data_IF_356631054784
#
_entry.id   IF_356631054784
#
_cell.length_a   1.000
_cell.length_b   1.000
_cell.length_c   1.000
_cell.angle_alpha   90.00
_cell.angle_beta   90.00
_cell.angle_gamma   90.00
#
_symmetry.space_group_name_H-M   'P 1'
#
loop_
_entity.id
_entity.type
_entity.pdbx_description
1 polymer ?
#
# COMPACT_ATOMS: atom_id res chain seq x y z
N UNK A 1 16.84 -2.79 0.50
CA UNK A 1 16.12 -3.39 1.85
C UNK A 1 15.26 -4.07 1.80
N UNK A 2 15.81 -5.37 1.47
CA UNK A 2 15.38 -6.52 1.67
C UNK A 2 15.19 -6.72 3.46
N UNK A 3 13.60 -7.34 3.91
CA UNK A 3 13.53 -7.74 4.86
C UNK A 3 13.75 -5.80 5.80
N UNK A 4 13.57 -5.36 5.44
CA UNK A 4 13.47 -4.12 6.10
C UNK A 4 12.29 -3.89 6.62
N UNK A 5 12.00 -3.51 7.88
CA UNK A 5 10.52 -3.32 8.56
C UNK A 5 10.50 -1.89 7.68
N UNK A 6 9.21 -1.68 7.44
CA UNK A 6 8.87 -0.75 6.60
C UNK A 6 6.92 -0.01 7.39
N UNK A 7 6.80 1.45 7.08
CA UNK A 7 4.98 1.55 7.28
C UNK A 7 5.25 2.49 6.52
N UNK A 8 3.81 2.94 5.50
CA UNK A 8 3.38 4.23 4.54
C UNK A 8 1.73 4.16 5.08
N UNK A 9 1.70 5.50 5.29
CA UNK A 9 0.29 6.08 5.79
C UNK A 9 -0.12 6.85 4.83
N UNK A 10 -1.13 7.24 4.62
CA UNK A 10 -1.90 8.77 3.99
C UNK A 10 -2.88 8.61 4.09
N UNK A 11 -3.84 9.78 4.30
CA UNK A 11 -5.49 10.07 3.81
C UNK A 11 -5.29 9.86 2.65
N UNK A 12 -6.65 9.86 2.33
CA UNK A 12 -7.47 9.65 1.09
C UNK A 12 -8.93 9.72 1.10
N UNK A 13 -9.56 10.87 0.19
CA UNK A 13 -10.68 10.86 -0.10
C UNK A 13 -11.23 10.31 -2.10
N UNK A 14 -11.29 9.11 -1.93
CA UNK A 14 -11.61 8.32 -3.09
C UNK A 14 -12.81 9.05 -4.11
N UNK A 15 -13.03 9.62 -5.33
CA UNK A 15 -13.97 9.62 -6.46
C UNK A 15 -14.12 8.77 -7.01
N UNK A 16 -13.42 7.77 -7.18
CA UNK A 16 -13.44 5.69 -7.47
C UNK A 16 -12.56 5.08 -6.78
N UNK A 17 -13.37 3.74 -6.57
CA UNK A 17 -12.65 2.88 -5.97
C UNK A 17 -11.99 1.60 -6.66
N UNK A 18 -11.54 2.16 -8.15
CA UNK A 18 -10.24 1.16 -8.83
C UNK A 18 -9.16 1.65 -9.05
N UNK A 19 -8.19 1.79 -8.79
CA UNK A 19 -7.12 2.79 -8.84
C UNK A 19 -5.68 2.31 -7.85
N UNK A 20 -4.35 2.31 -8.56
CA UNK A 20 -3.59 2.29 -7.54
C UNK A 20 -2.97 3.86 -6.60
N UNK A 21 -2.76 3.03 -5.42
CA UNK A 21 -2.45 4.54 -4.43
C UNK A 21 -1.53 4.85 -4.11
N UNK A 22 -0.72 3.92 -3.67
CA UNK A 22 0.94 3.54 -3.67
C UNK A 22 1.71 2.39 -4.50
N UNK A 23 2.70 3.02 -5.49
CA UNK A 23 3.08 2.10 -6.14
C UNK A 23 4.99 2.52 -6.06
N UNK A 24 5.26 1.37 -6.45
CA UNK A 24 7.00 1.41 -5.94
C UNK A 24 7.42 0.88 -7.22
N UNK A 25 8.31 1.14 -7.79
CA UNK A 25 9.31 0.67 -8.90
C UNK A 25 10.73 0.74 -9.23
N UNK A 26 11.53 0.26 -10.04
CA UNK A 26 13.21 0.79 -10.16
C UNK A 26 13.05 2.10 -11.01
N UNK A 27 12.03 1.96 -11.93
CA UNK A 27 12.18 3.38 -12.58
C UNK A 27 11.16 4.37 -12.34
N UNK A 28 11.84 5.78 -12.83
CA UNK A 28 10.48 7.17 -12.69
C UNK A 28 9.56 7.08 -13.31
N UNK A 29 9.38 6.24 -14.33
CA UNK A 29 8.28 5.80 -15.27
C UNK A 29 7.12 5.08 -14.53
N UNK A 30 7.57 4.13 -13.58
CA UNK A 30 6.57 2.97 -12.92
C UNK A 30 7.04 1.86 -13.52
N UNK A 31 7.74 2.00 -14.69
CA UNK A 31 8.66 0.61 -15.50
C UNK A 31 9.55 -0.18 -14.31
N UNK A 32 9.94 -0.80 -15.05
CA UNK A 32 11.64 -1.90 -14.54
C UNK A 32 11.11 -3.22 -14.01
N UNK A 33 12.48 -4.39 -14.17
CA UNK A 33 12.49 -5.58 -13.78
C UNK A 33 11.60 -5.54 -12.57
N UNK A 34 11.26 -5.05 -11.38
CA UNK A 34 10.91 -4.60 -10.18
C UNK A 34 9.80 -3.00 -9.82
N UNK A 35 8.57 -3.51 -10.12
CA UNK A 35 7.57 -2.69 -9.49
C UNK A 35 6.32 -3.30 -8.86
N UNK A 36 5.39 -2.80 -7.73
CA UNK A 36 4.46 -3.24 -7.15
C UNK A 36 3.50 -1.77 -6.92
N UNK A 37 2.34 -2.06 -6.90
CA UNK A 37 1.51 -1.38 -6.29
C UNK A 37 1.38 -2.05 -4.70
N UNK A 38 1.88 -1.20 -3.90
CA UNK A 38 1.34 -2.24 -2.59
C UNK A 38 0.53 -1.59 -1.88
N UNK A 39 -0.16 -0.21 -2.13
CA UNK A 39 -1.64 0.30 -2.05
C UNK A 39 -2.29 0.67 -2.95
N UNK A 40 -3.50 0.07 -3.10
CA UNK A 40 -4.76 0.63 -3.68
C UNK A 40 -5.60 -0.24 -3.57
N UNK A 41 -6.92 -0.33 -4.85
CA UNK A 41 -8.02 -0.64 -4.56
C UNK A 41 -8.24 -1.81 -5.56
N UNK A 42 -8.86 -3.30 -5.21
CA UNK A 42 -9.14 -4.20 -5.97
C UNK A 42 -10.51 -4.17 -7.04
N UNK A 43 -10.42 -5.05 -7.89
CA UNK A 43 -11.70 -5.17 -8.96
C UNK A 43 -13.05 -5.26 -8.14
N UNK A 44 -12.79 -5.60 -6.86
CA UNK A 44 -13.79 -5.51 -6.23
C UNK A 44 -14.07 -4.17 -5.30
N UNK A 45 -13.76 -3.15 -5.47
CA UNK A 45 -14.06 -2.15 -5.09
C UNK A 45 -13.53 -1.85 -2.97
N UNK A 46 -12.59 -2.91 -3.12
CA UNK A 46 -11.75 -3.11 -1.43
C UNK A 46 -10.75 -2.35 -1.53
N UNK A 47 -10.28 -1.93 -0.48
CA UNK A 47 -8.73 -1.84 -0.37
C UNK A 47 -7.81 -3.23 -0.04
N UNK A 48 -6.08 -2.75 -0.90
CA UNK A 48 -5.65 -3.78 -0.29
C UNK A 48 -4.30 -3.29 -0.35
N UNK A 49 -3.12 -4.08 0.50
CA UNK A 49 -2.10 -4.03 0.90
C UNK A 49 -1.22 -4.64 0.47
N UNK A 50 -0.33 -5.08 -0.17
CA UNK A 50 0.85 -5.99 -0.84
C UNK A 50 1.99 -5.91 -1.05
N UNK A 51 2.67 -6.67 -0.75
CA UNK A 51 4.29 -6.70 -0.64
C UNK A 51 4.65 -8.21 -1.53
N UNK A 52 5.97 -8.05 -2.02
CA UNK A 52 6.78 -9.18 -3.21
C UNK A 52 7.81 -10.08 -1.75
N UNK A 53 7.32 -11.55 -1.30
CA UNK A 53 7.83 -12.02 -0.67
C UNK A 53 9.26 -12.85 -1.68
N UNK A 54 9.85 -12.66 -2.65
CA UNK A 54 10.76 -13.01 -3.52
C UNK A 54 10.21 -14.33 -4.41
N UNK A 55 8.70 -14.35 -4.02
CA UNK A 55 8.41 -15.49 -5.14
C UNK A 55 6.72 -14.97 -5.58
N UNK A 56 6.02 -14.69 -4.88
CA UNK A 56 4.70 -14.23 -5.05
C UNK A 56 4.47 -12.68 -4.69
N UNK A 57 3.00 -12.23 -5.20
CA UNK A 57 2.55 -11.23 -4.58
C UNK A 57 1.89 -11.78 -3.36
N UNK A 58 2.08 -11.50 -1.88
CA UNK A 58 1.65 -11.29 -0.99
C UNK A 58 0.43 -10.15 -0.35
N UNK A 59 -0.88 -10.24 -0.19
CA UNK A 59 -2.30 -9.30 -0.23
C UNK A 59 -2.69 -9.50 0.87
N UNK A 60 -3.50 -8.44 1.55
CA UNK A 60 -4.20 -8.23 2.12
C UNK A 60 -5.60 -7.40 1.78
N UNK A 61 -6.65 -8.04 1.94
CA UNK A 61 -7.88 -7.08 1.19
C UNK A 61 -8.68 -6.39 3.07
N UNK A 62 -9.19 -5.38 2.72
CA UNK A 62 -9.50 -4.72 3.54
C UNK A 62 -11.22 -5.69 3.89
N UNK A 63 -11.94 -5.88 5.13
CA UNK A 63 -12.97 -6.48 5.14
C UNK A 63 -14.28 -5.14 5.77
N UNK A 64 -13.19 -4.02 4.95
CA UNK A 64 -14.40 -2.69 5.26
C UNK A 64 -14.68 -2.12 3.80
N UNK A 65 -15.71 -1.80 3.39
CA UNK A 65 -15.48 -1.23 1.97
C UNK A 65 -15.80 0.85 2.84
N UNK A 66 -14.97 1.52 1.97
CA UNK A 66 -14.75 2.70 3.04
C UNK A 66 -15.79 3.72 1.40
N UNK A 67 -16.56 4.76 2.68
CA UNK A 67 -17.20 6.32 1.55
C UNK A 67 -16.47 6.45 0.01
N UNK A 68 -17.42 6.21 -0.50
CA UNK A 68 -16.72 7.22 -1.98
C UNK A 68 -17.70 8.40 -2.13
N UNK A 69 -17.07 9.49 -1.67
CA UNK A 69 -17.81 10.85 -1.59
C UNK A 69 -17.06 11.99 -0.76
N UNK A 70 -16.79 13.03 -1.35
CA UNK A 70 -16.87 13.91 -0.73
C UNK A 70 -17.79 14.25 0.53
N UNK A 71 -17.12 14.65 2.00
CA UNK A 71 -16.14 15.34 2.25
C UNK A 71 -15.68 14.29 3.28
N UNK A 72 -15.57 13.10 3.04
CA UNK A 72 -15.06 11.54 3.60
C UNK A 72 -13.65 11.27 3.45
N UNK A 73 -12.65 11.46 4.65
CA UNK A 73 -11.49 11.19 4.55
C UNK A 73 -11.38 9.92 5.02
N UNK A 74 -10.48 9.13 4.33
CA UNK A 74 -10.20 7.99 5.31
C UNK A 74 -8.51 7.43 5.41
N UNK A 75 -8.11 6.85 6.44
CA UNK A 75 -7.05 7.34 7.11
C UNK A 75 -6.63 5.85 6.52
N UNK A 76 -5.46 5.68 5.88
CA UNK A 76 -5.39 4.25 5.32
C UNK A 76 -3.26 3.91 5.83
N UNK A 77 -2.94 2.68 6.68
CA UNK A 77 -1.61 2.65 6.80
C UNK A 77 -1.41 1.16 6.29
N UNK A 78 -0.24 0.60 5.90
CA UNK A 78 0.35 -0.40 5.32
C UNK A 78 1.38 -0.44 6.30
N UNK A 79 1.89 -1.53 7.41
CA UNK A 79 3.11 -1.53 8.04
C UNK A 79 3.52 -3.22 8.19
N UNK A 80 4.51 -3.51 7.89
CA UNK A 80 5.38 -4.82 7.54
C UNK A 80 6.80 -4.89 8.55
N UNK A 81 6.67 -6.35 9.02
CA UNK A 81 8.13 -6.83 9.54
C UNK A 81 8.08 -8.55 9.14
N UNK A 82 9.29 -8.98 9.69
CA UNK A 82 9.48 -10.55 9.51
C UNK A 82 8.83 -11.22 10.80
N UNK A 83 8.22 -10.41 12.02
CA UNK A 83 7.92 -10.96 13.19
C UNK A 83 6.28 -10.92 12.93
N UNK A 84 6.07 -10.10 12.37
CA UNK A 84 4.23 -9.30 12.35
C UNK A 84 3.64 -9.51 10.93
N UNK A 85 4.24 -9.61 10.04
CA UNK A 85 3.88 -10.12 8.66
C UNK A 85 3.00 -9.09 8.25
N UNK A 86 2.39 -8.88 7.38
CA UNK A 86 1.75 -7.71 7.05
C UNK A 86 0.77 -7.43 7.21
N UNK A 87 0.75 -6.09 7.19
CA UNK A 87 -0.60 -5.57 8.16
C UNK A 87 -1.34 -4.42 7.70
N UNK A 88 -2.44 -4.34 7.43
CA UNK A 88 -3.53 -3.06 7.25
C UNK A 88 -4.01 -2.40 7.99
N UNK A 89 -4.40 -1.08 8.30
CA UNK A 89 -5.25 -0.53 8.77
C UNK A 89 -5.91 0.75 7.90
N UNK A 90 -7.36 0.87 8.64
CA UNK A 90 -8.18 1.68 7.98
C UNK A 90 -8.69 2.79 9.25
N UNK A 91 -8.58 4.00 9.27
CA UNK A 91 -9.09 4.77 10.40
C UNK A 91 -9.34 3.97 11.63
N UNK A 92 -7.59 3.32 11.71
CA UNK A 92 -6.88 3.49 13.10
C UNK A 92 -7.32 1.75 13.68
N UNK A 93 -8.13 1.38 13.22
CA UNK A 93 -8.36 0.00 12.84
C UNK A 93 -8.03 -0.92 12.04
N UNK A 94 -7.41 -2.41 12.65
CA UNK A 94 -6.42 -3.51 11.60
C UNK A 94 -7.47 -4.05 10.81
N UNK A 95 -7.99 -3.68 9.99
CA UNK A 95 -8.72 -4.23 9.19
C UNK A 95 -8.31 -5.67 8.30
N UNK A 96 -7.09 -5.76 7.95
CA UNK A 96 -6.49 -7.44 7.15
C UNK A 96 -4.84 -7.43 7.87
N UNK A 97 -4.47 -8.83 8.33
CA UNK A 97 -3.27 -8.91 8.06
C UNK A 97 -2.73 -10.47 7.29
N UNK A 98 -1.61 -10.28 7.24
CA UNK A 98 -1.13 -11.67 6.89
C UNK A 98 0.05 -12.25 8.08
N UNK A 99 0.57 -12.60 8.88
CA UNK A 99 1.13 -13.11 9.44
C UNK A 99 2.15 -14.08 9.15
N UNK A 100 1.57 -14.74 8.45
CA UNK A 100 2.62 -15.72 7.85
C UNK A 100 3.90 -15.04 6.95
N UNK A 101 3.74 -14.01 6.40
CA UNK A 101 4.26 -12.48 5.07
C UNK A 101 5.24 -12.14 5.67
N UNK A 102 6.39 -13.56 6.71
CA UNK A 102 7.76 -12.74 7.08
C UNK A 102 8.61 -12.67 6.53
N UNK A 103 8.69 -12.57 4.96
CA UNK A 103 9.87 -12.05 4.13
C UNK A 103 9.14 -11.02 3.24
N UNK A 104 10.11 -9.88 2.83
CA UNK A 104 10.03 -9.05 1.75
C UNK A 104 11.33 -9.15 0.86
N UNK A 105 11.27 -9.15 -0.43
CA UNK A 105 11.73 -8.36 -1.17
C UNK A 105 12.10 -7.02 -2.14
N UNK A 106 12.84 -6.60 -2.00
CA UNK A 106 12.62 -5.58 -2.18
C UNK A 106 13.67 -5.02 -3.50
N UNK A 107 13.58 -4.06 -4.41
CA UNK A 107 14.83 -4.45 -5.35
C UNK A 107 16.29 -3.85 -4.50
N UNK A 108 16.94 -4.60 -4.42
CA UNK A 108 18.65 -4.44 -3.65
C UNK A 108 19.50 -4.24 -4.40
N UNK A 109 19.26 -3.49 -5.35
CA UNK A 109 20.76 -3.03 -6.43
C UNK A 109 20.60 -1.59 -6.62
N UNK A 110 19.03 -0.75 -6.79
CA UNK A 110 19.19 0.65 -7.18
C UNK A 110 17.85 1.31 -6.03
N UNK A 111 18.21 2.22 -5.77
CA UNK A 111 17.04 3.31 -5.21
C UNK A 111 15.60 3.06 -6.12
N UNK A 112 14.47 3.07 -5.01
CA UNK A 112 13.17 2.49 -5.76
C UNK A 112 12.78 4.20 -5.88
N UNK A 113 11.89 4.53 -6.64
CA UNK A 113 10.53 5.25 -7.09
C UNK A 113 9.59 5.19 -6.27
N UNK A 114 9.12 5.82 -5.28
CA UNK A 114 7.16 5.71 -5.18
C UNK A 114 6.85 6.80 -6.15
N UNK A 115 5.83 6.22 -6.54
CA UNK A 115 4.85 7.23 -7.28
C UNK A 115 3.30 6.84 -6.46
N UNK A 116 2.89 8.48 -6.22
CA UNK A 116 1.38 8.39 -5.83
C UNK A 116 0.40 8.10 -6.41
N UNK A 117 -0.83 8.11 -6.23
CA UNK A 117 -2.00 8.27 -7.37
C UNK A 117 -1.66 7.46 -8.82
N UNK A 118 -1.19 6.51 -8.86
CA UNK A 118 -0.75 6.03 -10.19
C UNK A 118 0.33 4.75 -9.97
N UNK A 119 0.11 3.92 -10.85
CA UNK A 119 1.00 2.82 -11.65
C UNK A 119 2.43 3.69 -12.59
N UNK A 120 1.63 4.97 -13.38
CA UNK A 120 2.64 5.70 -14.80
C UNK A 120 2.68 4.26 -15.92
N UNK A 121 3.61 3.97 -16.15
CA UNK A 121 3.23 2.84 -17.19
C UNK A 121 3.59 1.36 -16.48
N UNK A 122 3.95 1.62 -15.05
CA UNK A 122 4.38 0.06 -14.60
C UNK A 122 3.23 -0.75 -14.48
N UNK A 123 3.52 -1.91 -14.97
CA UNK A 123 2.87 -3.23 -15.48
C UNK A 123 3.25 -4.42 -15.23
N UNK A 124 3.78 -4.63 -13.92
CA UNK A 124 4.40 -6.00 -13.52
C UNK A 124 3.20 -6.24 -12.44
N UNK A 125 3.14 -7.58 -13.73
CA UNK A 125 2.45 -8.80 -13.85
C UNK A 125 1.10 -9.21 -12.95
N UNK A 126 0.61 -10.51 -13.35
CA UNK A 126 -0.52 -11.17 -13.67
C UNK A 126 -1.27 -11.41 -12.79
N UNK A 127 -0.69 -11.15 -11.02
CA UNK A 127 -0.78 -11.90 -9.79
C UNK A 127 -1.39 -10.99 -8.74
N UNK A 128 -0.95 -9.25 -8.98
CA UNK A 128 -1.55 -8.71 -8.24
C UNK A 128 -2.91 -8.50 -8.22
N UNK A 129 -3.66 -7.71 -6.86
CA UNK A 129 -5.33 -7.79 -7.13
C UNK A 129 -5.45 -6.72 -7.21
N UNK A 130 -4.43 -5.69 -7.11
CA UNK A 130 -5.05 -3.72 -7.33
C UNK A 130 -4.71 -3.84 -8.90
N UNK A 131 -6.08 -2.88 -8.68
CA UNK A 131 -6.06 -2.68 -9.85
C UNK A 131 -4.76 -1.24 -10.96
N UNK A 132 -4.52 -2.07 -12.02
CA UNK A 132 -3.37 -0.66 -12.46
C UNK A 132 -4.27 0.39 -12.96
N UNK A 133 -4.84 1.60 -12.16
CA UNK A 133 -5.50 2.47 -12.77
C UNK A 133 -5.16 3.75 -11.92
N UNK A 134 -5.13 5.17 -13.15
CA UNK A 134 -4.94 6.04 -11.95
C UNK A 134 -5.72 6.59 -10.80
N UNK A 135 -5.33 7.33 -9.73
CA UNK A 135 -6.15 7.78 -8.48
C UNK A 135 -7.18 8.83 -8.99
N UNK A 136 -8.10 8.55 -8.40
CA UNK A 136 -9.14 9.91 -8.51
C UNK A 136 -9.92 10.38 -7.49
N UNK A 137 -9.26 11.45 -6.89
CA UNK A 137 -9.52 12.03 -5.50
C UNK A 137 -8.61 12.54 -4.92
N UNK A 138 -8.44 13.11 -3.62
CA UNK A 138 -7.58 13.76 -2.89
C UNK A 138 -6.68 12.61 -1.94
N UNK A 139 -5.16 13.69 -1.89
CA UNK A 139 -4.34 12.41 -1.24
C UNK A 139 -3.89 13.61 -0.30
N UNK A 140 -4.00 13.21 0.68
CA UNK A 140 -2.78 13.76 2.36
C UNK A 140 -1.74 13.33 3.03
N UNK A 141 -1.18 13.97 3.31
CA UNK A 141 -0.50 13.73 4.38
C UNK A 141 0.48 12.18 4.54
N UNK A 142 0.96 12.49 3.28
CA UNK A 142 1.82 11.08 2.98
C UNK A 142 3.04 10.78 3.16
N UNK A 143 3.15 9.50 4.34
CA UNK A 143 4.61 9.58 5.23
C UNK A 143 5.27 7.80 4.82
N UNK A 144 6.18 7.96 4.96
CA UNK A 144 6.83 6.41 4.82
C UNK A 144 7.81 6.55 6.11
N UNK A 145 7.92 5.50 6.38
CA UNK A 145 8.89 4.92 7.62
C UNK A 145 9.96 4.08 7.56
N UNK A 146 10.85 3.88 7.81
CA UNK A 146 11.90 2.69 8.05
C UNK A 146 11.61 1.68 8.91
N UNK A 147 10.48 1.98 9.84
CA UNK A 147 10.02 0.57 10.98
C UNK A 147 8.59 0.25 10.80
N UNK A 148 8.24 -0.47 11.13
CA UNK A 148 6.82 -0.88 11.46
C UNK A 148 6.13 0.03 12.35
N UNK A 149 5.31 0.55 12.05
CA UNK A 149 4.29 1.68 13.10
C UNK A 149 3.74 0.54 14.17
N UNK A 150 3.55 0.77 15.04
CA UNK A 150 2.59 0.15 16.03
C UNK A 150 0.81 0.46 16.43
N UNK A 151 -0.02 -0.51 16.64
CA UNK A 151 -1.26 0.21 17.08
C UNK A 151 -1.47 1.50 17.44
N UNK A 152 -0.61 2.15 18.43
CA UNK A 152 -0.56 3.25 18.99
C UNK A 152 0.23 4.08 18.22
N UNK A 153 1.47 4.14 17.62
CA UNK A 153 2.00 4.95 16.41
C UNK A 153 0.48 5.41 15.45
N UNK A 154 -0.20 4.35 14.89
CA UNK A 154 -0.88 4.35 14.22
C UNK A 154 -2.19 5.65 14.61
N UNK A 155 -3.03 5.11 15.52
CA UNK A 155 -3.76 5.99 16.67
C UNK A 155 -3.22 7.26 16.92
N UNK A 156 -1.77 7.69 16.86
CA UNK A 156 -1.85 9.32 17.22
C UNK A 156 -1.57 9.25 15.69
N UNK A 157 -1.20 9.45 14.72
CA UNK A 157 -1.34 9.76 12.98
C UNK A 157 -2.78 10.01 12.89
N UNK A 158 -3.90 8.98 13.29
CA UNK A 158 -5.30 9.11 13.11
C UNK A 158 -5.67 10.78 13.73
N UNK A 159 -5.37 10.59 15.03
CA UNK A 159 -6.08 11.66 15.79
C UNK A 159 -5.41 13.35 15.51
N UNK A 160 -4.17 13.14 14.59
CA UNK A 160 -3.42 14.59 14.35
C UNK A 160 -3.21 14.99 13.22
#
# INVERSE_FOLDING_TARGET
MDNQSFSISLWIQPQSLSSTLVHISTLSNGAGSWCLPFIGFTSNNTLAAQIYDGTTIVSVIASTLIPVSTPFWTHIVQTWNSTNGLRFYIDNILVASQPSATTFVANGTTPNYVTLASSLSGSRLTSGIVINKQFTGDVDDFRIYSRELSANDVCVLYIG
#
